data_IF_029759092331
#
_entry.id   IF_029759092331
#
_cell.length_a   1.000
_cell.length_b   1.000
_cell.length_c   1.000
_cell.angle_alpha   90.00
_cell.angle_beta   90.00
_cell.angle_gamma   90.00
#
_symmetry.space_group_name_H-M   'P 1'
#
loop_
_entity.id
_entity.type
_entity.pdbx_description
1 polymer ?
#
# COMPACT_ATOMS: atom_id res chain seq x y z
N UNK A 1 26.22 22.58 -4.57
CA UNK A 1 25.41 23.99 -5.93
C UNK A 1 25.24 22.37 -7.04
N UNK A 2 25.22 21.36 -7.17
CA UNK A 2 25.25 20.01 -8.32
C UNK A 2 23.53 19.03 -8.48
N UNK A 3 22.91 19.91 -7.15
CA UNK A 3 21.54 19.01 -6.79
C UNK A 3 20.85 20.04 -7.73
N UNK A 4 20.80 21.30 -7.53
CA UNK A 4 19.99 22.09 -8.47
C UNK A 4 19.89 22.08 -9.77
N UNK A 5 21.13 21.07 -10.49
CA UNK A 5 21.60 21.35 -12.26
C UNK A 5 21.01 19.26 -12.26
N UNK A 6 21.13 18.76 -11.18
CA UNK A 6 20.50 17.33 -11.66
C UNK A 6 18.61 17.62 -11.50
N UNK A 7 18.36 18.21 -10.64
CA UNK A 7 16.49 18.51 -10.72
C UNK A 7 16.02 19.03 -12.08
N UNK A 8 17.36 19.87 -12.33
CA UNK A 8 17.11 20.86 -13.16
C UNK A 8 16.91 20.44 -14.92
N UNK A 9 17.50 18.94 -14.69
CA UNK A 9 18.09 18.13 -16.15
C UNK A 9 16.78 17.08 -15.98
N UNK A 10 16.65 16.62 -15.26
CA UNK A 10 15.45 15.87 -15.06
C UNK A 10 13.84 16.47 -16.07
N UNK A 11 13.52 16.07 -16.95
CA UNK A 11 12.63 15.87 -18.05
C UNK A 11 11.09 16.12 -17.38
N UNK A 12 10.11 16.14 -17.80
CA UNK A 12 8.53 15.28 -17.38
C UNK A 12 9.11 14.02 -17.97
N UNK A 13 9.72 13.76 -19.06
CA UNK A 13 9.51 12.42 -19.96
C UNK A 13 10.53 11.33 -18.95
N UNK A 14 11.38 11.33 -18.31
CA UNK A 14 12.17 10.81 -17.08
C UNK A 14 11.36 10.39 -16.01
N UNK A 15 10.15 11.11 -15.89
CA UNK A 15 9.01 10.18 -14.81
C UNK A 15 8.15 9.49 -15.31
N UNK A 16 8.17 9.14 -16.52
CA UNK A 16 7.20 8.63 -16.89
C UNK A 16 7.22 6.69 -16.64
N UNK A 17 8.49 6.69 -16.56
CA UNK A 17 8.37 5.27 -16.10
C UNK A 17 7.89 5.20 -14.37
N UNK A 18 8.55 6.11 -14.05
CA UNK A 18 7.70 5.69 -12.13
C UNK A 18 6.21 5.84 -11.97
N UNK A 19 5.92 6.66 -12.91
CA UNK A 19 4.92 6.92 -13.62
C UNK A 19 3.88 5.61 -13.36
N UNK A 20 4.39 4.98 -14.53
CA UNK A 20 3.62 3.75 -14.80
C UNK A 20 3.72 2.63 -13.90
N UNK A 21 4.77 2.53 -13.00
CA UNK A 21 5.30 1.91 -11.90
C UNK A 21 4.24 2.16 -10.86
N UNK A 22 3.77 3.43 -10.55
CA UNK A 22 2.84 3.80 -9.56
C UNK A 22 1.87 3.33 -9.60
N UNK A 23 0.74 3.07 -11.27
CA UNK A 23 -0.52 2.49 -11.46
C UNK A 23 -0.41 1.09 -11.37
N UNK A 24 1.17 0.77 -11.44
CA UNK A 24 0.97 -0.44 -11.81
C UNK A 24 0.87 -1.39 -9.59
N UNK A 25 1.63 -0.33 -9.51
CA UNK A 25 1.46 -0.32 -8.32
C UNK A 25 -0.24 -0.23 -7.35
N UNK A 26 -0.60 0.55 -7.89
CA UNK A 26 -2.27 1.01 -7.62
C UNK A 26 -3.00 -0.36 -8.03
N UNK A 27 -2.82 -0.66 -9.04
CA UNK A 27 -3.68 -1.97 -9.58
C UNK A 27 -3.38 -3.47 -8.74
N UNK A 28 -2.09 -3.31 -8.42
CA UNK A 28 -1.92 -4.44 -7.46
C UNK A 28 -2.01 -4.39 -5.80
N UNK A 29 -1.92 -2.86 -5.22
CA UNK A 29 -2.71 -2.61 -4.71
C UNK A 29 -4.16 -2.65 -4.12
N UNK A 30 -5.04 -2.29 -5.30
CA UNK A 30 -6.66 -2.71 -4.91
C UNK A 30 -7.04 -4.03 -5.79
N UNK A 31 -6.01 -4.82 -5.76
CA UNK A 31 -6.40 -6.66 -6.14
C UNK A 31 -5.79 -7.07 -4.93
N UNK A 32 -4.56 -6.34 -4.23
CA UNK A 32 -4.66 -6.75 -2.80
C UNK A 32 -5.69 -6.72 -1.61
N UNK A 33 -6.44 -5.32 -1.52
CA UNK A 33 -7.14 -5.39 -1.22
C UNK A 33 -8.60 -5.91 -1.06
N UNK A 34 -8.57 -6.32 -2.36
CA UNK A 34 -9.53 -6.93 -2.79
C UNK A 34 -9.94 -8.37 -2.56
N UNK A 35 -8.31 -9.30 -2.10
CA UNK A 35 -7.77 -10.23 -1.68
C UNK A 35 -8.31 -10.13 -0.21
N UNK A 36 -7.71 -9.54 0.65
CA UNK A 36 -7.73 -9.36 1.89
C UNK A 36 -9.23 -8.95 2.50
N UNK A 37 -9.86 -8.44 1.30
CA UNK A 37 -11.65 -8.16 2.03
C UNK A 37 -12.31 -9.70 1.96
N UNK A 38 -11.79 -10.11 0.93
CA UNK A 38 -12.44 -11.69 0.66
C UNK A 38 -12.18 -13.11 1.57
N UNK A 39 -10.63 -12.58 2.14
CA UNK A 39 -9.89 -13.80 3.21
C UNK A 39 -9.95 -13.40 4.79
N UNK A 40 -10.35 -12.06 4.75
CA UNK A 40 -10.32 -11.47 5.92
C UNK A 40 -10.60 -12.21 7.39
N UNK A 41 -11.26 -13.55 7.03
CA UNK A 41 -12.02 -14.62 8.28
C UNK A 41 -10.46 -15.34 8.04
N UNK A 42 -10.12 -15.62 6.78
CA UNK A 42 -9.19 -16.68 7.04
C UNK A 42 -7.60 -16.37 7.51
N UNK A 43 -7.25 -14.83 7.00
CA UNK A 43 -6.08 -14.21 7.46
C UNK A 43 -5.77 -13.19 8.81
N UNK A 44 -7.26 -13.62 9.65
CA UNK A 44 -7.67 -12.36 10.56
C UNK A 44 -8.87 -12.68 11.65
N UNK A 45 -9.14 -14.12 11.10
CA UNK A 45 -10.73 -14.63 11.54
C UNK A 45 -10.54 -15.97 12.77
N UNK A 46 -11.04 -16.01 14.09
CA UNK A 46 -10.93 -16.72 15.18
C UNK A 46 -10.47 -18.18 14.69
N UNK A 47 -8.95 -18.35 15.56
CA UNK A 47 -8.41 -19.75 15.51
C UNK A 47 -8.94 -20.45 16.84
N UNK A 48 -9.98 -21.30 16.63
CA UNK A 48 -10.34 -22.12 17.64
C UNK A 48 -9.37 -22.82 18.61
N UNK A 49 -7.86 -22.76 18.56
CA UNK A 49 -7.08 -22.95 18.82
C UNK A 49 -6.22 -22.12 20.19
N UNK A 50 -6.44 -20.99 19.73
CA UNK A 50 -5.61 -19.68 20.30
C UNK A 50 -6.60 -19.00 21.37
N UNK A 51 -6.06 -19.07 22.64
CA UNK A 51 -7.13 -18.49 23.59
C UNK A 51 -7.39 -16.95 23.56
N UNK A 52 -8.95 -17.18 23.85
CA UNK A 52 -9.45 -15.45 23.55
C UNK A 52 -8.83 -14.07 24.62
N UNK A 53 -7.64 -14.65 25.38
CA UNK A 53 -7.49 -13.55 25.66
C UNK A 53 -6.12 -12.35 24.27
N UNK A 54 -5.98 -13.44 23.37
CA UNK A 54 -5.57 -12.60 21.89
C UNK A 54 -6.21 -12.11 21.54
N UNK A 55 -7.78 -12.07 21.24
CA UNK A 55 -8.61 -11.72 20.48
C UNK A 55 -8.74 -9.62 20.23
N UNK A 56 -7.73 -9.09 21.17
CA UNK A 56 -7.80 -7.59 21.20
C UNK A 56 -6.54 -6.97 20.16
N UNK A 57 -5.78 -8.38 20.29
CA UNK A 57 -4.05 -7.85 19.69
C UNK A 57 -4.94 -8.06 18.08
N UNK A 58 -5.46 -9.18 17.27
CA UNK A 58 -5.70 -9.68 16.29
C UNK A 58 -7.07 -8.52 15.38
N UNK A 59 -7.59 -7.82 16.29
CA UNK A 59 -8.48 -6.91 15.80
C UNK A 59 -7.85 -6.00 15.03
N UNK A 60 -6.86 -5.55 16.37
CA UNK A 60 -5.51 -4.46 15.96
C UNK A 60 -4.93 -5.17 15.14
N UNK A 61 -4.45 -5.62 14.77
CA UNK A 61 -3.73 -6.65 13.23
C UNK A 61 -4.50 -6.46 12.25
N UNK A 62 -5.53 -6.46 12.58
CA UNK A 62 -6.49 -6.45 11.36
C UNK A 62 -6.49 -5.15 10.64
N UNK A 63 -6.77 -4.09 11.83
CA UNK A 63 -7.46 -2.75 11.59
C UNK A 63 -5.88 -1.81 11.08
N UNK A 64 -4.32 -2.62 11.77
CA UNK A 64 -2.97 -2.07 11.65
C UNK A 64 -3.38 -2.56 9.80
N UNK A 65 -3.03 -3.24 9.62
CA UNK A 65 -3.79 -4.08 8.24
C UNK A 65 -4.34 -3.31 7.10
N UNK A 66 -5.31 -2.90 7.57
CA UNK A 66 -6.35 -1.59 6.20
C UNK A 66 -5.61 -0.29 7.08
N UNK A 67 -5.11 -0.17 7.76
CA UNK A 67 -4.21 1.32 7.54
C UNK A 67 -2.85 1.30 6.92
N UNK A 68 -2.14 0.14 7.00
CA UNK A 68 -1.11 -0.04 6.40
C UNK A 68 -0.96 -0.04 4.69
N UNK A 69 -2.37 -1.04 4.29
CA UNK A 69 -2.82 -0.96 2.79
C UNK A 69 -3.26 0.82 2.30
N UNK A 70 -3.71 1.32 2.91
CA UNK A 70 -4.28 2.62 2.78
C UNK A 70 -3.13 3.55 2.69
N UNK A 71 -2.17 3.33 3.35
CA UNK A 71 -0.78 3.99 3.18
C UNK A 71 -0.15 3.83 1.93
N UNK A 72 -0.12 2.31 1.41
CA UNK A 72 0.70 2.11 0.29
C UNK A 72 -0.27 2.86 -0.85
N UNK A 73 -1.50 2.88 -0.80
CA UNK A 73 -2.45 3.15 -2.28
C UNK A 73 -2.20 4.57 -1.98
N UNK A 74 -1.86 5.44 -1.09
CA UNK A 74 -1.52 6.83 -0.88
C UNK A 74 -0.21 7.22 -1.66
N UNK A 75 0.77 6.20 -0.96
CA UNK A 75 1.98 6.49 -1.45
C UNK A 75 2.25 6.12 -2.98
N UNK A 76 1.57 5.40 -3.60
CA UNK A 76 1.76 5.17 -5.14
C UNK A 76 0.48 6.23 -5.90
N UNK A 77 -0.61 6.66 -5.06
CA UNK A 77 -0.92 7.95 -6.06
C UNK A 77 -0.40 9.14 -5.86
N UNK A 78 -0.17 9.14 -4.88
CA UNK A 78 1.18 10.51 -4.91
C UNK A 78 1.89 10.52 -6.50
N UNK A 79 2.82 9.25 -6.68
CA UNK A 79 3.95 9.07 -7.49
C UNK A 79 2.91 8.96 -8.63
N UNK A 80 1.56 8.21 -9.30
CA UNK A 80 1.04 8.46 -10.03
C UNK A 80 0.51 9.52 -10.75
N UNK A 81 0.04 10.64 -9.30
CA UNK A 81 -1.26 11.61 -9.96
C UNK A 81 -0.43 12.82 -9.54
N UNK A 82 0.79 12.81 -8.54
CA UNK A 82 1.24 14.23 -8.08
C UNK A 82 2.47 14.62 -8.64
N UNK A 83 3.62 13.56 -9.27
CA UNK A 83 4.62 13.94 -9.72
C UNK A 83 4.08 13.46 -11.11
#
# INVERSE_FOLDING_TARGET
MHLELFLAAISREDLYPFKILAWLGIAGTLALGGYFWKHQTRLFGFDEEIPSDTSGGRDYGRMQTWVLWWGMLIVFAFFGLAL
#
